data_IF_398837732685
#
_entry.id   IF_398837732685
#
_cell.length_a   1.000
_cell.length_b   1.000
_cell.length_c   1.000
_cell.angle_alpha   90.00
_cell.angle_beta   90.00
_cell.angle_gamma   90.00
#
_symmetry.space_group_name_H-M   'P 1'
#
loop_
_entity.id
_entity.type
_entity.pdbx_description
1 polymer ?
#
# COMPACT_ATOMS: atom_id res chain seq x y z
N UNK A 1 1.08 67.65 52.87
CA UNK A 1 1.17 67.20 51.35
C UNK A 1 1.43 65.40 51.37
N UNK A 2 0.25 64.70 50.91
CA UNK A 2 0.26 63.16 50.86
C UNK A 2 0.42 62.62 49.92
N UNK A 3 1.49 62.62 49.19
CA UNK A 3 1.27 61.97 47.51
C UNK A 3 0.67 60.56 47.43
N UNK A 4 0.07 60.25 46.94
CA UNK A 4 -0.39 58.70 46.67
C UNK A 4 0.22 58.22 45.40
N UNK A 5 0.83 57.11 45.51
CA UNK A 5 1.38 56.13 44.26
C UNK A 5 0.40 55.10 43.94
N UNK A 6 -0.06 55.45 42.97
CA UNK A 6 -0.73 54.22 41.87
C UNK A 6 0.24 53.11 41.53
N UNK A 7 0.08 51.90 41.70
CA UNK A 7 1.40 51.19 40.94
C UNK A 7 0.03 50.90 39.38
N UNK A 8 0.61 51.29 38.20
CA UNK A 8 0.34 50.14 37.16
C UNK A 8 0.55 49.18 36.98
N UNK A 9 0.03 48.35 36.96
CA UNK A 9 0.00 47.52 36.48
C UNK A 9 0.14 46.90 34.40
N UNK A 10 0.83 46.72 34.04
CA UNK A 10 0.67 46.76 32.36
C UNK A 10 0.46 45.11 32.42
N UNK A 11 -0.55 44.63 32.24
CA UNK A 11 -1.30 43.23 31.46
C UNK A 11 -0.47 43.11 30.13
N UNK A 12 0.84 42.34 29.93
CA UNK A 12 1.34 42.13 28.41
C UNK A 12 0.05 41.06 27.68
N UNK A 13 -0.58 41.01 26.64
CA UNK A 13 -1.38 40.02 26.40
C UNK A 13 -0.56 39.43 25.29
N UNK A 14 0.15 38.13 25.19
CA UNK A 14 0.59 37.43 24.69
C UNK A 14 -0.23 36.89 23.61
N UNK A 15 -0.62 37.69 22.16
CA UNK A 15 -1.56 36.79 21.59
C UNK A 15 -0.47 35.93 20.62
N UNK A 16 -0.54 34.71 21.27
CA UNK A 16 -0.19 33.37 20.91
C UNK A 16 -0.89 32.94 19.47
N UNK A 17 -0.81 33.75 18.22
CA UNK A 17 -1.80 33.23 16.92
C UNK A 17 -0.73 32.10 16.88
N UNK A 18 -1.47 31.01 17.16
CA UNK A 18 -1.31 29.59 16.47
C UNK A 18 -2.05 30.10 15.06
N UNK A 19 -0.98 29.88 13.89
CA UNK A 19 -1.58 29.79 12.55
C UNK A 19 -1.19 28.19 12.52
N UNK A 20 -2.84 27.74 12.62
CA UNK A 20 -3.41 26.45 12.23
C UNK A 20 -2.11 25.85 10.61
N UNK A 21 -1.00 25.60 11.01
CA UNK A 21 -0.58 25.16 9.44
C UNK A 21 -1.08 24.02 8.89
N UNK A 22 -1.72 24.08 7.91
CA UNK A 22 -2.45 23.14 7.16
C UNK A 22 -1.33 21.71 7.14
N UNK A 23 -1.38 20.90 7.57
CA UNK A 23 -0.17 19.96 7.36
C UNK A 23 -0.40 19.37 6.30
N UNK A 24 0.80 18.54 5.89
CA UNK A 24 0.61 18.27 4.55
C UNK A 24 0.27 16.66 4.50
N UNK A 25 -0.30 16.56 3.16
CA UNK A 25 -0.94 14.93 3.37
C UNK A 25 0.22 14.35 2.89
N UNK A 26 0.10 13.06 3.87
CA UNK A 26 1.16 12.13 3.75
C UNK A 26 1.02 10.98 4.82
N UNK A 27 1.72 9.67 4.21
CA UNK A 27 2.08 8.82 5.22
C UNK A 27 2.17 8.98 6.44
N UNK A 28 1.24 8.84 7.11
CA UNK A 28 1.04 8.94 9.14
C UNK A 28 1.73 7.29 10.06
N UNK A 29 2.99 7.69 10.48
CA UNK A 29 2.70 6.51 11.71
C UNK A 29 2.27 6.10 12.21
N UNK A 30 2.52 5.24 13.32
CA UNK A 30 1.88 4.90 14.08
C UNK A 30 1.24 6.00 15.66
N UNK A 31 2.29 7.27 15.74
CA UNK A 31 2.19 7.88 16.39
C UNK A 31 1.45 9.42 15.89
N UNK A 32 1.09 9.03 14.33
CA UNK A 32 0.71 10.44 13.37
C UNK A 32 1.47 11.04 12.92
N UNK A 33 2.79 11.35 13.25
CA UNK A 33 3.54 11.77 12.59
C UNK A 33 4.03 11.40 10.79
N UNK A 34 4.31 12.57 10.06
CA UNK A 34 4.58 12.62 8.69
C UNK A 34 5.81 11.67 8.40
N UNK A 35 5.64 10.37 7.76
CA UNK A 35 6.83 9.42 7.05
C UNK A 35 6.84 9.30 5.72
N UNK A 36 8.07 8.89 5.20
CA UNK A 36 8.35 8.84 3.87
C UNK A 36 7.06 7.68 3.50
N UNK A 37 7.62 6.59 4.48
CA UNK A 37 7.20 5.40 3.89
C UNK A 37 6.78 4.91 4.98
N UNK A 38 5.72 3.62 4.91
CA UNK A 38 5.38 2.51 6.14
C UNK A 38 5.15 1.10 5.51
N UNK A 39 5.11 -0.01 6.03
CA UNK A 39 4.83 -1.09 5.68
C UNK A 39 4.00 -1.53 6.80
N UNK A 40 2.97 -2.15 6.65
CA UNK A 40 2.26 -3.07 7.82
C UNK A 40 2.00 -4.46 7.28
N UNK A 41 2.46 -5.20 8.12
CA UNK A 41 2.28 -6.76 8.11
C UNK A 41 0.99 -7.60 8.80
N UNK A 42 -0.02 -7.39 8.78
CA UNK A 42 -1.14 -8.13 9.65
C UNK A 42 -0.72 -9.25 10.01
N UNK A 43 -1.02 -9.61 10.80
CA UNK A 43 -0.70 -11.27 10.64
C UNK A 43 -2.08 -12.19 10.70
N UNK A 44 -2.03 -13.43 10.10
CA UNK A 44 -2.84 -13.86 10.28
C UNK A 44 -4.02 -15.05 11.51
N UNK A 45 -4.68 -15.41 11.46
CA UNK A 45 -5.53 -15.35 12.78
C UNK A 45 -5.29 -16.88 13.13
N UNK A 46 -4.77 -17.83 12.04
CA UNK A 46 -4.49 -19.05 12.41
C UNK A 46 -2.91 -19.03 11.67
N UNK A 47 -1.91 -19.80 12.51
CA UNK A 47 -0.62 -19.69 12.77
C UNK A 47 0.10 -20.76 13.25
N UNK A 48 1.33 -20.95 12.52
CA UNK A 48 1.66 -22.61 13.87
C UNK A 48 2.05 -22.34 14.99
N UNK A 49 1.27 -23.45 15.73
CA UNK A 49 1.54 -23.78 17.50
C UNK A 49 0.28 -22.08 17.84
N UNK A 50 -0.18 -21.48 17.63
CA UNK A 50 -0.91 -20.64 17.45
C UNK A 50 -2.25 -20.14 16.84
N UNK A 51 -3.52 -19.91 17.93
CA UNK A 51 -4.66 -19.24 17.45
C UNK A 51 -4.37 -17.42 17.76
N UNK A 52 -4.13 -16.63 16.57
CA UNK A 52 -4.24 -15.07 17.71
C UNK A 52 -5.88 -14.07 17.05
N UNK A 53 -5.70 -13.03 17.13
CA UNK A 53 -6.77 -12.24 17.15
C UNK A 53 -7.06 -11.84 15.45
N UNK A 54 -6.49 -12.21 14.59
CA UNK A 54 -6.22 -11.65 13.33
C UNK A 54 -6.31 -10.31 12.90
N UNK A 55 -6.04 -9.40 13.55
CA UNK A 55 -6.29 -8.02 13.56
C UNK A 55 -4.99 -7.63 14.54
N UNK A 56 -3.78 -7.84 14.90
CA UNK A 56 -2.19 -8.04 15.13
C UNK A 56 -1.68 -7.54 13.77
N UNK A 57 -0.62 -6.89 13.77
CA UNK A 57 0.17 -6.44 12.45
C UNK A 57 1.93 -6.09 13.45
N UNK A 58 2.89 -6.38 12.35
CA UNK A 58 4.15 -5.81 12.56
C UNK A 58 3.98 -4.32 11.56
N UNK A 59 4.81 -3.54 11.95
CA UNK A 59 4.63 -2.24 11.57
C UNK A 59 6.65 -2.21 11.06
N UNK A 60 6.98 -1.18 9.92
CA UNK A 60 8.15 -0.84 9.65
C UNK A 60 8.11 0.14 8.55
N UNK A 61 8.37 1.48 8.75
CA UNK A 61 8.85 2.87 8.42
C UNK A 61 9.97 3.26 7.85
N UNK A 62 10.47 4.36 7.20
CA UNK A 62 11.77 4.93 6.43
C UNK A 62 12.39 5.54 8.35
N UNK A 63 11.94 5.18 9.48
CA UNK A 63 12.52 5.67 10.74
C UNK A 63 13.03 4.15 11.27
N UNK A 64 12.14 3.15 10.94
CA UNK A 64 12.74 1.82 11.46
C UNK A 64 13.67 1.14 11.01
N UNK A 65 14.16 0.39 12.06
CA UNK A 65 15.82 -0.33 11.72
C UNK A 65 15.02 -1.97 10.85
N UNK A 66 13.59 -2.19 11.56
CA UNK A 66 13.28 -3.83 11.26
C UNK A 66 11.89 -4.02 11.74
N UNK A 67 11.56 -5.09 11.58
CA UNK A 67 10.03 -5.23 11.83
C UNK A 67 9.72 -4.47 13.64
N UNK A 68 8.40 -4.12 13.53
CA UNK A 68 8.12 -3.63 14.98
C UNK A 68 7.08 -4.38 15.47
N UNK A 69 7.07 -4.87 16.48
CA UNK A 69 5.28 -5.42 16.61
C UNK A 69 4.55 -3.90 17.25
N UNK A 70 3.40 -4.21 16.32
CA UNK A 70 2.41 -2.68 16.88
C UNK A 70 2.14 -2.84 17.96
N UNK A 71 1.58 -1.52 18.97
CA UNK A 71 0.66 -1.65 19.98
C UNK A 71 -0.63 -1.74 19.47
N UNK A 72 -1.03 -1.34 18.48
CA UNK A 72 -2.42 -0.77 18.00
C UNK A 72 -3.11 -2.38 17.01
N UNK A 73 -4.19 -2.03 17.14
CA UNK A 73 -4.63 -3.18 16.20
C UNK A 73 -5.30 -2.75 14.87
N UNK A 74 -5.25 -3.15 13.97
CA UNK A 74 -5.35 -2.73 12.45
C UNK A 74 -7.02 -2.35 12.64
N UNK A 75 -8.08 -2.78 13.15
CA UNK A 75 -9.64 -2.67 13.53
C UNK A 75 -9.57 -1.43 14.28
N UNK A 76 -8.54 -0.54 14.85
CA UNK A 76 -8.56 0.39 15.52
C UNK A 76 -8.49 1.32 14.88
N UNK A 77 -9.30 2.86 15.33
CA UNK A 77 -9.25 3.92 14.87
C UNK A 77 -7.86 4.60 15.15
N UNK A 78 -6.80 3.95 15.68
CA UNK A 78 -5.56 4.72 15.98
C UNK A 78 -3.96 3.69 15.29
N UNK A 79 -3.50 3.85 14.80
CA UNK A 79 -2.12 3.50 14.49
C UNK A 79 -1.99 4.00 13.09
N UNK A 80 -0.73 3.80 12.57
CA UNK A 80 -0.54 4.30 10.91
C UNK A 80 -1.97 4.22 9.77
N UNK A 81 -2.20 3.25 9.83
CA UNK A 81 -3.36 2.92 8.53
C UNK A 81 -4.22 3.90 9.16
N UNK A 82 -5.38 3.99 10.26
CA UNK A 82 -5.80 4.58 10.52
C UNK A 82 -5.55 6.39 10.59
N UNK A 83 -4.35 6.61 11.50
CA UNK A 83 -3.83 7.87 10.87
C UNK A 83 -3.97 8.53 9.67
N UNK A 84 -3.16 7.68 8.86
CA UNK A 84 -2.98 7.86 7.44
C UNK A 84 -4.46 8.77 6.71
N UNK A 85 -5.46 7.16 6.63
CA UNK A 85 -6.67 7.43 6.40
C UNK A 85 -7.26 8.98 7.00
N UNK A 86 -7.53 8.99 8.26
CA UNK A 86 -8.22 10.05 9.30
C UNK A 86 -7.85 11.49 8.19
N UNK A 87 -6.77 11.25 7.47
CA UNK A 87 -6.50 12.76 6.74
C UNK A 87 -7.94 12.77 5.77
N UNK A 88 -8.53 11.56 4.75
CA UNK A 88 -9.49 11.77 4.04
C UNK A 88 -10.81 11.70 4.74
N UNK A 89 -10.91 11.36 5.93
CA UNK A 89 -11.91 10.66 6.78
C UNK A 89 -12.66 11.72 7.73
N UNK A 90 -11.87 12.41 8.25
CA UNK A 90 -11.48 13.71 9.30
C UNK A 90 -11.65 14.92 8.88
N UNK A 91 -12.32 16.15 8.92
CA UNK A 91 -12.89 17.44 8.66
C UNK A 91 -13.45 17.38 7.23
N UNK A 92 -13.60 16.02 6.61
CA UNK A 92 -14.63 16.12 5.42
C UNK A 92 -13.58 16.18 4.38
N UNK A 93 -12.65 15.93 3.98
CA UNK A 93 -11.36 16.19 3.01
C UNK A 93 -12.04 15.59 1.93
N UNK A 94 -12.67 14.35 1.86
CA UNK A 94 -13.46 13.98 0.79
C UNK A 94 -14.77 14.75 -0.10
N UNK A 95 -14.95 15.99 0.58
CA UNK A 95 -15.98 16.66 -0.26
C UNK A 95 -15.43 18.26 0.02
N UNK A 96 -13.62 17.62 -0.49
CA UNK A 96 -13.33 19.28 -0.88
C UNK A 96 -12.64 19.43 -1.96
N UNK A 97 -12.73 20.39 -2.76
CA UNK A 97 -12.06 20.75 -3.85
C UNK A 97 -10.62 20.84 -3.91
N UNK A 98 -10.14 20.70 -2.81
CA UNK A 98 -8.80 21.07 -3.11
C UNK A 98 -7.78 20.00 -2.96
N UNK A 99 -8.13 18.56 -2.91
CA UNK A 99 -7.35 17.64 -2.90
C UNK A 99 -8.13 16.63 -3.96
N UNK A 100 -7.63 15.86 -4.63
CA UNK A 100 -7.63 14.47 -5.76
C UNK A 100 -8.07 13.94 -4.07
N UNK A 101 -9.13 12.55 -4.52
CA UNK A 101 -8.79 10.78 -3.95
C UNK A 101 -9.34 9.98 -4.48
N UNK A 102 -8.97 8.66 -4.36
CA UNK A 102 -9.44 7.35 -5.28
C UNK A 102 -9.71 6.36 -4.21
N UNK A 103 -10.52 5.70 -4.00
CA UNK A 103 -10.80 4.02 -3.13
C UNK A 103 -10.97 3.44 -4.05
N UNK A 104 -9.74 2.32 -4.26
CA UNK A 104 -10.58 0.73 -5.61
C UNK A 104 -10.46 -0.33 -4.49
N UNK A 105 -11.01 -1.25 -5.00
CA UNK A 105 -10.71 -2.48 -4.25
C UNK A 105 -11.70 -3.18 -5.24
N UNK A 106 -11.03 -4.81 -5.94
CA UNK A 106 -11.84 -5.56 -7.06
C UNK A 106 -13.13 -5.77 -5.83
N UNK A 107 -13.17 -6.40 -4.99
CA UNK A 107 -14.27 -6.26 -4.33
C UNK A 107 -14.27 -5.10 -2.78
N UNK A 108 -14.87 -4.36 -3.14
CA UNK A 108 -15.25 -2.98 -2.48
C UNK A 108 -16.07 -3.56 -1.18
N UNK A 109 -16.25 -2.37 -0.39
CA UNK A 109 -16.61 -2.89 0.80
C UNK A 109 -18.13 -3.26 0.83
N UNK A 110 -18.50 -4.42 0.59
CA UNK A 110 -20.37 -4.29 0.80
C UNK A 110 -20.75 -4.80 -0.65
N UNK A 111 -19.49 -4.81 -1.83
CA UNK A 111 -20.02 -5.30 -2.83
C UNK A 111 -18.98 -6.48 -3.28
N UNK A 112 -19.77 -7.26 -4.42
CA UNK A 112 -18.94 -8.75 -4.81
C UNK A 112 -17.79 -7.96 -5.60
N UNK A 113 -16.96 -8.89 -5.45
CA UNK A 113 -15.81 -9.31 -7.16
C UNK A 113 -16.48 -9.37 -7.99
N UNK A 114 -15.76 -8.37 -8.80
CA UNK A 114 -16.20 -8.15 -10.27
C UNK A 114 -14.60 -8.59 -10.73
N UNK A 115 -14.49 -9.77 -12.05
CA UNK A 115 -13.22 -10.01 -12.81
C UNK A 115 -13.11 -8.66 -13.89
N UNK A 116 -13.49 -8.48 -14.41
CA UNK A 116 -13.23 -7.21 -15.64
C UNK A 116 -12.14 -6.32 -15.28
N UNK A 117 -12.25 -5.98 -13.51
CA UNK A 117 -11.08 -4.78 -13.24
C UNK A 117 -9.76 -5.81 -12.72
N UNK A 118 -8.67 -4.98 -12.48
CA UNK A 118 -7.59 -5.48 -12.27
C UNK A 118 -7.81 -5.94 -10.74
N UNK A 119 -6.90 -7.15 -10.44
CA UNK A 119 -6.67 -7.27 -8.75
C UNK A 119 -6.36 -6.57 -8.06
N UNK A 120 -6.60 -5.02 -7.98
CA UNK A 120 -5.56 -4.01 -7.26
C UNK A 120 -6.19 -3.29 -6.50
N UNK A 121 -5.80 -3.00 -5.41
CA UNK A 121 -6.39 -1.95 -4.19
C UNK A 121 -5.68 -1.49 -3.32
N UNK A 122 -6.61 -0.41 -3.04
CA UNK A 122 -5.70 1.00 -2.28
C UNK A 122 -5.94 2.38 -2.47
N UNK A 123 -5.92 3.49 -1.65
CA UNK A 123 -6.43 4.87 -1.73
C UNK A 123 -5.18 6.16 -2.64
N UNK A 124 -5.48 6.78 -2.72
CA UNK A 124 -4.80 7.60 -3.31
C UNK A 124 -5.62 9.13 -2.66
N UNK A 125 -4.63 9.45 -2.05
CA UNK A 125 -5.13 10.74 -1.52
C UNK A 125 -3.85 12.43 -1.81
N UNK A 126 -4.26 13.71 -2.67
CA UNK A 126 -3.26 14.03 -2.83
C UNK A 126 -3.70 15.34 -3.12
N UNK A 127 -2.91 16.54 -2.90
CA UNK A 127 -3.16 17.83 -3.30
C UNK A 127 -1.91 18.03 -4.40
N UNK A 128 -1.72 19.31 -4.70
CA UNK A 128 -1.11 20.02 -5.74
C UNK A 128 0.52 19.96 -5.25
N UNK A 129 0.10 19.89 -3.73
CA UNK A 129 2.12 19.77 -3.29
C UNK A 129 2.50 18.53 -3.37
N UNK A 130 1.87 17.64 -2.38
CA UNK A 130 1.86 16.20 -2.67
C UNK A 130 0.79 15.32 -1.90
N UNK A 131 0.93 13.97 -1.50
CA UNK A 131 0.17 13.10 -1.16
C UNK A 131 0.66 11.59 -0.66
N UNK A 132 -0.15 10.66 -0.69
CA UNK A 132 0.53 9.20 -0.74
C UNK A 132 -0.29 8.67 -1.48
N UNK A 133 0.21 7.12 -1.56
CA UNK A 133 -0.36 6.00 -2.36
C UNK A 133 -0.34 5.39 -1.40
N UNK A 134 -1.00 4.21 -1.01
CA UNK A 134 -1.19 3.58 -0.22
C UNK A 134 -1.77 2.07 -1.08
N UNK A 135 -0.83 1.10 -1.07
CA UNK A 135 -1.56 -0.10 -2.33
C UNK A 135 -1.49 -1.43 -0.93
N UNK A 136 -2.32 -1.99 -0.94
CA UNK A 136 -2.34 -3.23 0.41
C UNK A 136 -3.23 -4.65 -0.35
N UNK A 137 -3.53 -5.82 0.63
CA UNK A 137 -4.30 -6.64 -0.20
C UNK A 137 -5.52 -7.03 0.67
N UNK A 138 -5.81 -6.08 1.25
CA UNK A 138 -7.10 -6.30 2.14
C UNK A 138 -8.58 -5.94 1.26
N UNK A 139 -9.13 -7.34 0.74
CA UNK A 139 -10.44 -6.80 0.61
C UNK A 139 -11.26 -6.47 1.15
N UNK A 140 -13.03 -5.78 0.65
CA UNK A 140 -13.25 -5.39 1.19
C UNK A 140 -12.98 -3.93 2.46
N UNK A 141 -11.94 -3.14 1.46
CA UNK A 141 -11.13 -2.26 2.45
C UNK A 141 -10.97 -1.25 1.67
N UNK A 142 -10.74 0.01 1.97
CA UNK A 142 -11.04 0.60 3.27
C UNK A 142 -12.56 0.83 2.89
N UNK A 143 -13.49 1.09 3.91
CA UNK A 143 -14.49 1.42 3.98
C UNK A 143 -14.77 2.82 3.38
N UNK A 144 -16.24 3.62 2.98
CA UNK A 144 -16.87 4.75 2.35
C UNK A 144 -16.37 5.52 3.41
N UNK A 145 -15.70 6.89 3.02
CA UNK A 145 -15.44 7.99 3.83
C UNK A 145 -16.47 8.70 5.00
N UNK A 146 -17.76 8.47 4.20
CA UNK A 146 -18.72 9.03 5.70
C UNK A 146 -18.66 8.07 6.25
N UNK A 147 -18.00 6.52 6.74
CA UNK A 147 -18.25 6.35 7.80
C UNK A 147 -17.36 5.95 8.59
N UNK A 148 -15.97 7.06 8.03
CA UNK A 148 -14.73 6.81 8.77
C UNK A 148 -14.02 5.57 8.42
N UNK A 149 -12.89 5.31 9.76
CA UNK A 149 -12.48 4.22 9.21
C UNK A 149 -13.09 2.87 9.89
N UNK A 150 -12.75 1.97 8.92
CA UNK A 150 -13.71 0.65 9.34
C UNK A 150 -12.73 -0.82 8.97
N UNK A 151 -12.42 -1.52 9.88
CA UNK A 151 -11.57 -2.51 9.28
C UNK A 151 -12.31 -3.91 9.23
N UNK A 152 -12.27 -4.51 7.98
CA UNK A 152 -13.41 -5.58 7.66
C UNK A 152 -13.36 -6.80 8.85
N UNK A 153 -14.38 -7.68 8.44
CA UNK A 153 -14.49 -8.62 9.52
C UNK A 153 -13.99 -9.99 8.80
N UNK A 154 -13.98 -9.55 7.43
CA UNK A 154 -13.15 -10.62 6.22
C UNK A 154 -12.17 -10.86 6.68
N UNK A 155 -11.37 -9.36 6.97
CA UNK A 155 -9.98 -9.25 6.83
C UNK A 155 -9.23 -9.60 7.98
N UNK A 156 -9.55 -10.57 8.66
CA UNK A 156 -9.04 -11.19 10.43
C UNK A 156 -8.36 -12.18 9.98
N UNK A 157 -9.10 -13.19 8.96
CA UNK A 157 -8.28 -14.40 8.77
C UNK A 157 -7.39 -14.64 8.03
N UNK A 158 -7.02 -13.79 6.93
CA UNK A 158 -5.57 -14.18 6.67
C UNK A 158 -4.96 -13.41 6.50
N UNK A 159 -3.09 -13.55 6.70
CA UNK A 159 -2.23 -12.15 6.63
C UNK A 159 -2.27 -11.47 5.80
N UNK A 160 -2.04 -10.05 5.52
CA UNK A 160 -2.15 -9.00 4.67
C UNK A 160 -1.37 -8.01 4.84
N UNK A 161 -0.71 -7.56 3.35
CA UNK A 161 0.31 -6.43 3.52
C UNK A 161 -0.21 -4.80 3.23
N UNK A 162 0.27 -3.55 3.61
CA UNK A 162 0.24 -2.70 3.19
C UNK A 162 1.21 -1.88 2.93
N UNK A 163 1.62 -1.21 1.67
CA UNK A 163 3.05 -0.18 1.39
C UNK A 163 1.73 1.15 1.49
N UNK A 164 2.36 2.02 2.21
CA UNK A 164 2.17 3.85 2.29
C UNK A 164 2.91 4.25 1.51
N UNK A 165 3.44 5.21 0.58
CA UNK A 165 4.50 6.24 0.16
C UNK A 165 4.27 7.34 -0.21
N UNK A 166 4.77 8.59 0.55
CA UNK A 166 4.74 10.06 0.55
C UNK A 166 5.11 10.24 -0.71
N UNK A 167 4.35 11.17 -1.43
CA UNK A 167 4.84 11.54 -3.27
C UNK A 167 5.16 12.97 -3.35
N UNK A 168 5.82 13.48 -3.83
CA UNK A 168 5.10 14.41 -4.62
C UNK A 168 4.24 14.65 -5.64
N UNK A 169 3.70 15.33 -5.74
CA UNK A 169 2.36 15.75 -6.92
C UNK A 169 2.67 14.98 -8.14
N UNK A 170 4.06 15.54 -8.41
CA UNK A 170 4.39 15.51 -9.93
C UNK A 170 4.76 13.86 -10.22
N UNK A 171 4.95 12.85 -9.20
CA UNK A 171 5.35 11.58 -9.35
C UNK A 171 3.27 10.97 -9.25
N UNK A 172 2.00 11.54 -8.84
CA UNK A 172 1.00 11.17 -9.00
C UNK A 172 0.48 10.85 -10.51
N UNK A 173 1.49 11.48 -11.34
CA UNK A 173 0.92 11.82 -12.57
C UNK A 173 1.13 9.97 -13.46
N UNK A 174 2.49 9.76 -12.94
CA UNK A 174 3.02 9.04 -13.36
C UNK A 174 2.73 7.31 -12.80
N UNK A 175 2.09 7.48 -11.47
CA UNK A 175 0.78 7.10 -11.12
C UNK A 175 -0.23 6.57 -11.66
N UNK A 176 -1.08 7.88 -11.84
CA UNK A 176 -1.99 7.46 -12.49
C UNK A 176 -1.81 6.69 -13.96
N UNK A 177 -0.54 6.94 -14.66
CA UNK A 177 -0.64 6.32 -16.08
C UNK A 177 -0.37 4.96 -15.67
N UNK A 178 0.34 4.28 -14.60
CA UNK A 178 0.08 2.94 -14.20
C UNK A 178 -0.83 2.36 -13.53
N UNK A 179 -2.13 2.99 -13.23
CA UNK A 179 -3.16 2.64 -13.08
C UNK A 179 -3.58 2.70 -14.34
N UNK A 180 -3.70 3.38 -15.22
CA UNK A 180 -4.49 2.75 -16.42
C UNK A 180 -4.14 1.49 -16.70
N UNK A 181 -3.05 0.78 -17.13
CA UNK A 181 -2.68 -0.70 -16.91
C UNK A 181 -3.56 -1.35 -16.38
N UNK A 182 -3.24 -1.31 -15.22
CA UNK A 182 -4.19 -1.89 -14.23
C UNK A 182 -5.63 -2.43 -14.34
N UNK A 183 -6.33 -0.66 -14.83
CA UNK A 183 -7.79 -1.24 -14.31
C UNK A 183 -8.24 -1.32 -13.56
N UNK A 184 -8.16 -0.49 -12.55
CA UNK A 184 -8.24 -0.75 -10.28
C UNK A 184 -9.91 -0.21 -10.85
N UNK A 185 -10.85 -0.68 -10.19
CA UNK A 185 -12.69 -0.77 -9.61
C UNK A 185 -12.21 0.59 -8.45
N UNK A 186 -12.75 1.54 -9.01
CA UNK A 186 -12.75 3.50 -7.62
C UNK A 186 -14.17 2.58 -7.85
N UNK A 187 -14.63 2.69 -6.63
CA UNK A 187 -15.92 2.51 -5.66
C UNK A 187 -16.10 4.01 -5.28
N UNK A 188 -15.25 4.50 -4.82
CA UNK A 188 -15.43 6.05 -4.49
C UNK A 188 -14.26 7.08 -4.95
N UNK A 189 -14.21 7.72 -5.52
CA UNK A 189 -13.44 9.06 -5.89
C UNK A 189 -14.00 10.50 -7.14
N UNK A 190 -12.94 11.23 -6.15
CA UNK A 190 -13.36 12.79 -6.38
C UNK A 190 -11.87 13.52 -7.48
N UNK A 191 -12.31 13.32 -8.50
CA UNK A 191 -11.06 14.56 -8.85
C UNK A 191 -11.89 16.04 -9.47
N UNK A 192 -11.69 16.97 -8.29
CA UNK A 192 -11.77 18.22 -8.67
C UNK A 192 -11.24 18.52 -9.84
N UNK A 193 -11.98 19.63 -10.40
CA UNK A 193 -11.59 20.45 -12.00
C UNK A 193 -10.58 20.94 -11.85
N UNK A 194 -10.08 21.85 -10.41
CA UNK A 194 -8.64 22.35 -10.43
C UNK A 194 -7.45 21.60 -10.99
N UNK A 195 -7.84 19.44 -11.62
CA UNK A 195 -7.01 18.60 -10.87
C UNK A 195 -7.29 17.47 -12.53
N UNK A 196 -8.05 18.40 -12.93
CA UNK A 196 -8.60 17.52 -14.17
C UNK A 196 -7.65 17.87 -15.71
N UNK A 197 -7.15 18.30 -16.18
CA UNK A 197 -6.24 18.90 -17.07
C UNK A 197 -5.03 17.78 -16.73
N UNK A 198 -4.47 17.68 -15.22
CA UNK A 198 -2.98 17.27 -14.69
C UNK A 198 -3.52 15.48 -15.00
N UNK A 199 -4.72 15.48 -14.41
CA UNK A 199 -5.43 13.94 -14.43
C UNK A 199 -6.36 13.23 -15.11
N UNK A 200 -6.43 13.40 -16.92
CA UNK A 200 -7.85 13.47 -17.52
C UNK A 200 -7.72 11.43 -17.64
N UNK A 201 -6.97 10.54 -17.59
CA UNK A 201 -6.74 9.13 -17.39
C UNK A 201 -7.54 8.53 -15.91
N UNK A 202 -7.30 9.88 -14.84
CA UNK A 202 -7.67 9.39 -13.53
C UNK A 202 -9.71 9.70 -13.39
N UNK A 203 -9.52 10.75 -14.43
CA UNK A 203 -10.92 11.39 -14.55
C UNK A 203 -11.85 10.24 -14.99
N UNK A 204 -11.14 9.79 -16.37
CA UNK A 204 -11.89 8.68 -17.24
C UNK A 204 -12.10 7.23 -16.37
N UNK A 205 -10.71 6.93 -15.64
CA UNK A 205 -11.44 5.74 -14.51
C UNK A 205 -12.55 6.05 -13.72
N UNK A 206 -12.58 7.02 -12.76
CA UNK A 206 -13.23 7.04 -11.94
C UNK A 206 -14.40 7.05 -12.19
N UNK A 207 -15.24 7.55 -13.33
CA UNK A 207 -16.04 7.32 -14.37
C UNK A 207 -16.63 5.99 -14.85
N UNK A 208 -15.74 5.12 -14.81
CA UNK A 208 -15.78 3.60 -15.02
C UNK A 208 -15.39 3.51 -16.54
N UNK A 209 -14.98 4.41 -17.24
CA UNK A 209 -14.23 4.32 -18.49
C UNK A 209 -13.18 3.82 -18.14
N UNK A 210 -12.49 2.76 -19.53
CA UNK A 210 -11.06 2.54 -19.84
C UNK A 210 -10.63 3.18 -20.67
N UNK A 211 -9.31 3.48 -20.42
CA UNK A 211 -8.72 4.54 -20.87
C UNK A 211 -7.86 3.30 -22.48
N UNK A 212 -7.58 4.28 -23.41
CA UNK A 212 -7.05 3.39 -24.21
C UNK A 212 -5.55 2.64 -23.81
N UNK A 213 -5.09 1.64 -24.31
CA UNK A 213 -4.03 1.14 -24.23
C UNK A 213 -2.99 1.21 -24.89
N UNK A 214 -1.48 1.47 -24.95
CA UNK A 214 -0.42 1.82 -26.09
C UNK A 214 0.18 0.91 -26.03
N UNK A 215 -0.26 -0.24 -24.63
CA UNK A 215 0.96 -2.06 -24.52
C UNK A 215 0.30 -2.30 -23.51
N UNK A 216 0.08 -3.54 -23.29
CA UNK A 216 -0.13 -4.31 -22.15
C UNK A 216 0.59 -4.61 -21.07
N UNK A 217 1.94 -4.06 -20.81
CA UNK A 217 2.41 -3.22 -19.29
C UNK A 217 3.23 -2.40 -19.30
N UNK A 218 3.48 -1.42 -18.14
CA UNK A 218 4.49 -0.51 -18.42
C UNK A 218 5.32 -0.23 -16.91
N UNK A 219 6.50 0.40 -17.09
CA UNK A 219 7.53 0.23 -15.59
C UNK A 219 7.76 1.57 -15.70
N UNK A 220 7.54 2.21 -14.23
CA UNK A 220 7.99 3.78 -14.10
C UNK A 220 8.72 3.37 -12.51
N UNK A 221 9.88 4.22 -12.72
CA UNK A 221 10.78 4.17 -11.45
C UNK A 221 9.61 5.76 -11.03
N UNK A 222 9.45 5.46 -9.51
CA UNK A 222 9.14 6.50 -8.65
C UNK A 222 9.78 6.52 -7.73
N UNK A 223 9.75 8.10 -6.60
CA UNK A 223 10.40 8.66 -6.19
C UNK A 223 9.91 9.20 -4.97
N UNK A 224 10.26 8.44 -3.42
CA UNK A 224 9.05 9.35 -2.58
C UNK A 224 9.80 10.59 -2.16
N UNK A 225 9.27 11.55 -1.05
CA UNK A 225 9.23 12.86 -0.89
C UNK A 225 10.85 13.32 -0.12
N UNK A 226 10.94 11.93 0.24
CA UNK A 226 12.26 11.82 1.07
C UNK A 226 13.64 11.39 -0.30
N UNK A 227 13.35 11.16 -1.24
CA UNK A 227 14.39 10.80 -2.46
C UNK A 227 14.78 8.87 -2.41
N UNK A 228 13.65 8.38 -2.03
CA UNK A 228 13.62 7.02 -1.79
C UNK A 228 13.16 5.90 -3.07
N UNK A 229 14.08 5.34 -3.90
CA UNK A 229 13.00 4.88 -5.15
C UNK A 229 12.55 3.85 -5.10
N UNK A 230 11.29 3.52 -5.76
CA UNK A 230 10.06 2.53 -6.17
C UNK A 230 10.13 2.28 -7.49
N UNK A 231 9.68 1.09 -8.14
CA UNK A 231 9.82 0.79 -9.24
C UNK A 231 8.00 0.09 -9.32
N UNK A 232 7.19 1.08 -9.67
CA UNK A 232 6.12 0.27 -10.38
C UNK A 232 6.03 -0.33 -11.38
N UNK A 233 5.75 -1.59 -11.25
CA UNK A 233 5.53 -2.43 -12.24
C UNK A 233 3.68 -3.16 -12.68
N UNK A 234 3.20 -2.54 -13.93
CA UNK A 234 1.26 -2.57 -14.50
C UNK A 234 1.43 -3.22 -15.17
N UNK A 235 0.71 -4.11 -15.38
CA UNK A 235 -0.12 -4.91 -16.24
C UNK A 235 -1.64 -4.94 -16.35
N UNK A 236 -1.80 -5.17 -17.86
CA UNK A 236 -2.76 -5.22 -17.98
C UNK A 236 -3.58 -6.81 -18.47
N UNK A 237 -4.96 -7.09 -18.13
CA UNK A 237 -5.13 -8.18 -18.90
C UNK A 237 -4.70 -8.71 -19.81
N UNK A 238 -3.91 -8.02 -21.32
CA UNK A 238 -3.38 -8.29 -21.99
C UNK A 238 -2.41 -9.47 -22.63
N UNK A 239 -1.36 -8.86 -20.95
CA UNK A 239 -0.38 -9.42 -20.76
C UNK A 239 -0.66 -10.74 -19.17
N UNK A 240 -0.39 -12.00 -20.67
CA UNK A 240 -1.06 -12.86 -20.04
C UNK A 240 -0.49 -14.11 -19.46
N UNK A 241 1.08 -13.69 -18.81
CA UNK A 241 2.21 -14.55 -18.21
C UNK A 241 1.67 -14.36 -16.53
N UNK A 242 2.60 -15.17 -15.92
CA UNK A 242 2.98 -15.08 -14.60
C UNK A 242 3.85 -13.91 -14.25
N UNK A 243 3.49 -12.63 -13.80
CA UNK A 243 4.01 -11.39 -14.00
C UNK A 243 5.16 -11.51 -13.19
N UNK A 244 5.73 -12.35 -11.77
CA UNK A 244 6.58 -12.92 -10.84
C UNK A 244 7.95 -13.19 -12.10
N UNK A 245 7.53 -14.15 -12.80
CA UNK A 245 8.43 -15.15 -13.60
C UNK A 245 8.68 -14.57 -14.78
N UNK A 246 7.27 -14.29 -15.18
CA UNK A 246 7.41 -13.79 -17.14
C UNK A 246 7.82 -12.47 -17.35
N UNK A 247 8.34 -11.57 -16.68
CA UNK A 247 8.51 -10.14 -16.40
C UNK A 247 9.55 -9.83 -15.54
N UNK A 248 8.98 -9.91 -13.99
CA UNK A 248 9.43 -9.52 -13.10
C UNK A 248 11.00 -9.99 -12.56
N UNK A 249 11.10 -10.94 -12.61
CA UNK A 249 12.57 -11.76 -12.56
C UNK A 249 13.23 -11.55 -13.59
N UNK A 250 12.85 -11.38 -14.89
CA UNK A 250 13.51 -11.15 -15.85
C UNK A 250 14.05 -9.44 -15.55
N UNK A 251 13.19 -8.49 -16.03
CA UNK A 251 13.72 -7.01 -15.61
C UNK A 251 14.82 -6.99 -14.74
N UNK A 252 14.37 -7.35 -13.58
CA UNK A 252 15.25 -7.04 -12.25
C UNK A 252 16.59 -8.09 -11.97
N UNK A 253 16.59 -8.78 -13.33
CA UNK A 253 18.03 -10.01 -13.28
C UNK A 253 18.38 -10.57 -12.30
N UNK A 254 17.19 -10.65 -11.22
CA UNK A 254 17.20 -11.64 -10.06
C UNK A 254 16.28 -13.01 -9.86
N UNK A 255 16.67 -14.08 -9.26
CA UNK A 255 15.74 -14.58 -8.66
C UNK A 255 14.86 -14.56 -7.57
N UNK A 256 13.60 -14.86 -7.81
CA UNK A 256 12.42 -14.40 -6.96
C UNK A 256 11.98 -15.56 -5.76
N UNK A 257 12.01 -14.98 -4.60
CA UNK A 257 11.28 -15.88 -3.62
C UNK A 257 9.95 -15.41 -3.37
N UNK A 258 8.80 -15.69 -3.85
CA UNK A 258 7.46 -14.74 -3.66
C UNK A 258 6.55 -15.96 -2.64
N UNK A 259 5.96 -14.92 -2.17
CA UNK A 259 4.75 -14.75 -1.27
C UNK A 259 3.45 -14.52 -1.75
N UNK A 260 2.31 -15.52 -2.29
CA UNK A 260 1.08 -15.18 -2.55
C UNK A 260 0.13 -16.33 -1.92
N UNK A 261 -1.08 -15.78 -1.85
CA UNK A 261 -2.43 -16.96 -1.44
C UNK A 261 -2.70 -18.08 -2.30
N UNK A 262 -1.57 -19.20 -1.60
CA UNK A 262 -1.59 -20.48 -2.09
C UNK A 262 -2.93 -21.25 -1.09
N UNK A 263 -3.87 -21.84 -2.03
CA UNK A 263 -4.58 -22.69 -1.93
C UNK A 263 -4.67 -23.71 -2.43
N UNK A 264 -4.38 -24.93 -1.72
CA UNK A 264 -4.10 -26.41 -2.42
C UNK A 264 -4.61 -26.61 -3.69
N UNK A 265 -3.41 -27.04 -4.41
CA UNK A 265 -4.09 -27.55 -6.22
C UNK A 265 -3.90 -26.26 -7.09
N UNK A 266 -4.32 -25.16 -7.21
CA UNK A 266 -4.31 -24.37 -8.22
C UNK A 266 -3.33 -23.07 -8.20
N UNK A 267 -2.50 -23.15 -7.37
CA UNK A 267 -1.48 -21.99 -7.41
C UNK A 267 -0.64 -23.02 -9.13
N UNK A 268 0.38 -21.69 -9.29
CA UNK A 268 1.53 -22.29 -10.26
C UNK A 268 2.50 -22.54 -9.28
N UNK A 269 3.17 -23.79 -10.10
CA UNK A 269 4.47 -23.86 -8.97
C UNK A 269 5.81 -22.97 -9.33
N UNK A 270 6.84 -23.42 -8.61
CA UNK A 270 7.61 -22.92 -8.35
C UNK A 270 8.44 -22.75 -10.02
N UNK A 271 8.85 -21.89 -10.62
CA UNK A 271 9.45 -21.95 -12.12
C UNK A 271 10.64 -21.52 -12.37
N UNK A 272 12.03 -22.12 -12.85
CA UNK A 272 13.42 -22.23 -13.04
C UNK A 272 13.31 -22.75 -14.56
N UNK A 273 12.51 -22.33 -15.74
CA UNK A 273 12.50 -22.85 -17.07
C UNK A 273 12.69 -21.39 -17.90
N UNK A 274 13.14 -19.75 -16.84
CA UNK A 274 13.91 -18.71 -17.71
C UNK A 274 15.21 -18.25 -17.04
N UNK A 275 15.55 -17.71 -17.51
CA UNK A 275 16.97 -17.13 -17.31
C UNK A 275 16.76 -16.45 -15.39
N UNK A 276 15.80 -16.71 -14.91
CA UNK A 276 15.50 -15.95 -13.93
C UNK A 276 14.79 -16.85 -13.19
N UNK A 277 14.90 -17.10 -11.90
CA UNK A 277 13.78 -18.10 -11.53
C UNK A 277 12.84 -17.68 -10.35
N UNK A 278 11.65 -18.23 -10.47
CA UNK A 278 10.51 -17.59 -9.14
C UNK A 278 10.34 -18.23 -8.25
N UNK A 279 10.71 -18.68 -7.34
CA UNK A 279 9.91 -19.75 -6.23
C UNK A 279 9.23 -19.41 -5.63
N UNK A 280 8.07 -20.61 -5.03
CA UNK A 280 7.08 -20.19 -4.30
C UNK A 280 7.83 -20.70 -2.47
N UNK A 281 7.24 -19.09 -1.70
CA UNK A 281 7.54 -18.93 -0.08
C UNK A 281 6.09 -19.91 0.52
N UNK A 282 6.70 -20.77 0.66
CA UNK A 282 5.34 -22.08 1.68
C UNK A 282 5.22 -21.02 3.06
N UNK A 283 5.93 -21.01 3.97
CA UNK A 283 6.13 -20.82 4.87
C UNK A 283 6.57 -19.11 5.19
N UNK A 284 6.09 -18.10 6.06
CA UNK A 284 6.43 -17.19 6.51
C UNK A 284 6.92 -17.16 8.17
N UNK A 285 8.33 -16.25 8.45
CA UNK A 285 7.98 -15.98 9.97
C UNK A 285 7.97 -14.39 10.28
N UNK A 286 7.69 -14.03 10.94
CA UNK A 286 7.90 -12.82 11.65
C UNK A 286 8.40 -12.08 13.30
N UNK A 287 9.00 -11.36 13.41
CA UNK A 287 9.05 -11.75 15.05
C UNK A 287 8.34 -11.13 16.35
N UNK A 288 8.22 -12.16 17.20
CA UNK A 288 9.64 -11.91 17.59
C UNK A 288 9.37 -14.05 17.17
N UNK A 289 8.78 -14.71 16.74
CA UNK A 289 8.64 -16.00 15.88
C UNK A 289 7.56 -16.59 15.44
N UNK A 290 6.35 -15.49 14.67
CA UNK A 290 5.59 -15.88 14.42
C UNK A 290 5.42 -16.47 13.00
N UNK A 291 5.19 -17.84 13.16
CA UNK A 291 5.31 -18.43 12.11
C UNK A 291 3.61 -18.65 11.26
N UNK A 292 3.53 -18.81 9.95
CA UNK A 292 2.09 -19.30 9.63
C UNK A 292 2.17 -20.07 7.91
N UNK A 293 1.76 -20.34 7.22
CA UNK A 293 1.82 -21.17 5.96
C UNK A 293 1.17 -20.15 5.32
N UNK A 294 1.45 -20.03 3.73
CA UNK A 294 0.76 -19.43 2.72
C UNK A 294 -0.36 -19.66 2.61
N UNK A 295 -0.88 -20.50 2.59
CA UNK A 295 -1.99 -21.33 2.86
C UNK A 295 -3.23 -19.81 3.72
N UNK A 296 -2.44 -19.53 4.79
CA UNK A 296 -3.12 -18.04 5.65
C UNK A 296 -2.89 -16.91 5.41
N UNK A 297 -2.10 -16.52 4.09
CA UNK A 297 -1.26 -15.68 3.79
C UNK A 297 -1.85 -14.98 2.41
N UNK A 298 -2.63 -13.66 2.23
CA UNK A 298 -3.52 -13.00 1.75
C UNK A 298 -2.30 -11.86 0.85
N UNK A 299 -1.21 -12.00 1.96
CA UNK A 299 -0.13 -11.02 1.24
C UNK A 299 0.99 -11.01 0.38
N UNK A 300 1.06 -10.38 -0.85
CA UNK A 300 2.10 -10.43 -2.25
C UNK A 300 2.51 -9.94 -1.88
N UNK A 301 3.85 -10.54 -2.14
CA UNK A 301 5.50 -9.92 -1.78
C UNK A 301 6.18 -10.80 -2.61
N UNK A 302 7.47 -10.56 -3.14
CA UNK A 302 8.40 -11.05 -3.34
C UNK A 302 9.73 -10.11 -2.64
N UNK A 303 10.79 -11.64 -2.54
CA UNK A 303 12.43 -10.56 -2.56
C UNK A 303 13.36 -11.45 -2.96
N UNK A 304 14.49 -10.68 -3.27
CA UNK A 304 15.50 -11.32 -4.23
C UNK A 304 16.17 -12.69 -3.16
N UNK A 305 16.48 -13.84 -4.25
CA UNK A 305 17.17 -14.86 -2.88
C UNK A 305 18.70 -14.18 -3.20
N UNK A 306 19.40 -13.92 -3.76
CA UNK A 306 20.54 -13.83 -3.51
C UNK A 306 20.63 -12.56 -2.66
N UNK A 307 21.50 -12.35 -1.91
CA UNK A 307 21.64 -11.24 -0.82
C UNK A 307 22.06 -10.04 -1.45
N UNK A 308 22.57 -10.22 -2.83
CA UNK A 308 23.78 -8.42 -3.40
C UNK A 308 22.68 -7.98 -3.96
N UNK A 309 20.96 -8.60 -4.56
CA UNK A 309 20.48 -7.87 -5.53
C UNK A 309 19.28 -6.80 -4.23
N UNK A 310 19.45 -7.53 -3.05
CA UNK A 310 18.77 -6.72 -2.67
C UNK A 310 17.23 -5.99 -2.97
N UNK A 311 16.81 -6.72 -3.79
CA UNK A 311 15.01 -6.10 -4.11
C UNK A 311 13.88 -6.74 -3.62
N UNK A 312 12.82 -6.03 -3.11
CA UNK A 312 11.47 -6.34 -3.02
C UNK A 312 10.85 -5.66 -3.24
N UNK A 313 9.59 -6.30 -3.72
CA UNK A 313 8.67 -5.78 -3.99
C UNK A 313 6.90 -6.57 -3.58
N UNK A 314 6.14 -5.02 -3.55
CA UNK A 314 4.58 -5.49 -2.63
C UNK A 314 3.55 -5.52 -4.05
N UNK A 315 2.78 -6.27 -4.10
CA UNK A 315 2.01 -6.13 -5.37
C UNK A 315 0.59 -6.95 -4.98
N UNK A 316 0.30 -7.17 -6.49
CA UNK A 316 -1.72 -7.24 -6.23
C UNK A 316 -1.71 -8.69 -6.86
N UNK A 317 -0.69 -9.36 -7.23
CA UNK A 317 -1.41 -10.62 -8.05
C UNK A 317 -1.64 -11.78 -7.06
N UNK A 318 -1.98 -12.99 -6.85
CA UNK A 318 -1.50 -14.39 -6.63
C UNK A 318 -0.95 -14.84 -7.61
N UNK A 319 -0.23 -15.75 -7.59
CA UNK A 319 0.36 -16.82 -8.79
C UNK A 319 -0.39 -18.02 -8.61
N UNK A 320 -1.51 -17.73 -10.00
CA UNK A 320 -2.84 -18.53 -9.87
C UNK A 320 -2.82 -18.53 -11.45
N UNK A 321 -3.21 -18.80 -12.43
CA UNK A 321 -3.63 -18.97 -14.09
C UNK A 321 -4.77 -18.21 -14.22
N UNK A 322 -5.63 -17.82 -12.95
CA UNK A 322 -6.59 -17.22 -13.55
C UNK A 322 -6.63 -15.62 -13.02
N UNK A 323 -5.48 -15.74 -12.08
CA UNK A 323 -4.73 -13.54 -11.69
C UNK A 323 -4.17 -13.43 -12.81
N UNK A 324 -3.40 -14.10 -13.92
CA UNK A 324 -2.67 -13.89 -15.28
C UNK A 324 -3.38 -13.33 -16.01
N UNK A 325 -4.67 -13.51 -15.94
CA UNK A 325 -5.51 -13.05 -17.24
C UNK A 325 -6.63 -11.51 -16.52
N UNK A 326 -6.04 -10.59 -15.52
CA UNK A 326 -6.08 -10.21 -15.06
C UNK A 326 -5.31 -8.53 -14.60
N UNK A 327 -5.25 -6.93 -14.96
CA UNK A 327 -4.20 -6.39 -14.53
C UNK A 327 -3.91 -6.36 -13.22
N UNK A 328 -3.06 -6.12 -12.72
CA UNK A 328 -2.52 -5.60 -11.23
C UNK A 328 -0.72 -5.01 -11.61
N UNK A 329 -0.37 -4.96 -10.55
CA UNK A 329 1.16 -4.28 -10.41
C UNK A 329 1.99 -5.12 -9.30
N UNK A 330 3.06 -4.45 -9.09
CA UNK A 330 4.36 -4.47 -7.87
C UNK A 330 4.59 -3.21 -8.09
N UNK A 331 5.21 -3.15 -6.72
CA UNK A 331 6.08 -1.45 -6.31
C UNK A 331 6.87 -2.10 -5.63
N UNK A 332 8.39 -2.37 -6.40
CA UNK A 332 9.57 -2.86 -6.00
C UNK A 332 10.08 -1.71 -5.63
N UNK A 333 11.20 -2.12 -4.03
CA UNK A 333 12.37 -1.18 -3.44
C UNK A 333 13.62 -1.79 -3.44
N UNK A 334 14.72 -0.95 -3.72
CA UNK A 334 15.85 -1.66 -3.27
C UNK A 334 16.47 -0.95 -1.89
N UNK A 335 15.33 -0.49 -0.88
CA UNK A 335 15.93 0.36 0.12
C UNK A 335 16.53 -0.72 1.24
N UNK A 336 17.59 -1.79 1.61
CA UNK A 336 18.07 -2.35 2.70
C UNK A 336 17.50 -2.70 3.54
N UNK A 337 16.66 -1.70 4.14
CA UNK A 337 16.09 -1.98 5.48
C UNK A 337 14.71 -2.98 5.25
N UNK A 338 14.27 -2.23 4.45
CA UNK A 338 12.57 -3.38 3.48
C UNK A 338 13.50 -4.31 3.11
N UNK A 339 14.23 -4.60 2.42
CA UNK A 339 15.15 -6.03 1.72
C UNK A 339 15.08 -7.03 3.17
N UNK A 340 15.76 -6.26 4.12
CA UNK A 340 16.12 -7.05 5.11
C UNK A 340 15.10 -7.63 5.96
N UNK A 341 14.23 -6.79 5.81
CA UNK A 341 12.92 -7.01 6.79
C UNK A 341 12.50 -8.06 6.40
N UNK A 342 12.04 -8.49 5.12
CA UNK A 342 11.53 -9.13 4.41
C UNK A 342 11.74 -10.59 4.01
N UNK A 343 13.71 -10.57 3.43
CA UNK A 343 14.36 -11.50 3.22
C UNK A 343 14.34 -12.38 4.70
N UNK A 344 14.46 -11.79 5.92
CA UNK A 344 14.36 -12.59 6.94
C UNK A 344 12.71 -13.52 7.05
N UNK A 345 11.83 -12.60 6.56
CA UNK A 345 10.65 -13.21 7.12
C UNK A 345 10.57 -14.57 5.70
N UNK A 346 11.16 -15.05 5.43
CA UNK A 346 11.00 -16.35 4.23
C UNK A 346 11.93 -17.02 5.32
N UNK A 347 10.83 -17.88 6.05
CA UNK A 347 10.71 -19.75 6.82
C UNK A 347 11.12 -20.82 5.56
N UNK A 348 10.70 -20.88 4.69
CA UNK A 348 10.50 -22.03 4.00
C UNK A 348 9.90 -21.74 2.68
N UNK A 349 10.49 -22.25 1.32
CA UNK A 349 10.36 -22.12 -0.14
C UNK A 349 10.29 -23.49 -0.57
N UNK A 350 9.43 -23.38 -1.60
CA UNK A 350 9.97 -24.55 -2.65
C UNK A 350 11.22 -24.51 -3.88
N UNK A 351 12.16 -24.89 -4.03
CA UNK A 351 13.47 -24.51 -4.74
C UNK A 351 12.93 -24.80 -5.92
N UNK A 352 13.92 -24.77 -6.73
CA UNK A 352 13.89 -25.61 -7.88
C UNK A 352 14.59 -27.05 -7.39
#
# INVERSE_FOLDING_TARGET
MASQLVPCFHITVVLLCFTVGRSDISCRNEAGEAVDWFIIYKLPKFRIGEVGSGVEYMYLDSAAGSWQRSKFMVNTTQGAMANTLNQLYKGKVYMSNSSVYALYNDGAPHQKYIRTYGHTKGVLLFDHSQGFWLSHTVPHFPSFPERGYQYPSSGKHNGQTALCVTYQYSQFLSIAQQLVYVYPRFYNCSVPTAFSADLPQLLQLCEGSRPPLTANKGVKALFSVSGDKFVSFAKSEHFVDDIYTGWVAQVLGADLLVQTWQTQGRELPSNCSLPRHTMNIKRTVLPPSVQFESHYDHSKWCVSQAYEDQVVCLGDLNRVKTQMLRGGGLICSYNPVIYKAFRKAVDWYISC
#
